data_IF_632840120271
#
_entry.id   IF_632840120271
#
_cell.length_a   1.000
_cell.length_b   1.000
_cell.length_c   1.000
_cell.angle_alpha   90.00
_cell.angle_beta   90.00
_cell.angle_gamma   90.00
#
_symmetry.space_group_name_H-M   'P 1'
#
loop_
_entity.id
_entity.type
_entity.pdbx_description
1 polymer ?
#
# COMPACT_ATOMS: atom_id res chain seq x y z
N UNK A 1 13.26 -26.23 -7.39
CA UNK A 1 14.32 -25.04 -7.37
C UNK A 1 15.58 -25.82 -7.49
N UNK A 2 16.55 -26.48 -7.15
CA UNK A 2 17.93 -26.65 -6.75
C UNK A 2 18.02 -27.67 -8.23
N UNK A 3 16.86 -28.01 -8.69
CA UNK A 3 16.74 -28.95 -9.85
C UNK A 3 16.28 -28.56 -11.39
N UNK A 4 15.84 -27.68 -11.15
CA UNK A 4 15.35 -26.24 -12.69
C UNK A 4 16.90 -25.76 -13.12
N UNK A 5 16.71 -25.88 -14.01
CA UNK A 5 18.23 -25.23 -14.64
C UNK A 5 17.62 -23.44 -15.15
N UNK A 6 19.14 -22.64 -14.83
CA UNK A 6 18.36 -21.36 -15.13
C UNK A 6 19.81 -20.84 -15.49
N UNK A 7 19.78 -20.84 -16.84
CA UNK A 7 20.88 -20.52 -17.75
C UNK A 7 22.44 -19.86 -16.94
N UNK A 8 22.94 -18.80 -17.30
CA UNK A 8 23.84 -18.80 -16.77
C UNK A 8 24.15 -18.39 -14.85
N UNK A 9 23.20 -19.00 -14.24
CA UNK A 9 23.16 -19.52 -13.11
C UNK A 9 23.36 -20.65 -12.49
N UNK A 10 22.95 -21.64 -13.37
CA UNK A 10 23.00 -22.73 -13.17
C UNK A 10 21.79 -23.56 -12.76
N UNK A 11 20.91 -22.98 -12.03
CA UNK A 11 19.56 -23.47 -10.99
C UNK A 11 19.21 -22.05 -10.63
N UNK A 12 18.02 -22.24 -10.70
CA UNK A 12 17.05 -21.96 -10.42
C UNK A 12 17.34 -20.88 -8.87
N UNK A 13 17.56 -21.96 -7.66
CA UNK A 13 17.89 -21.36 -6.40
C UNK A 13 18.96 -20.79 -6.22
N UNK A 14 19.88 -20.49 -7.18
CA UNK A 14 20.65 -19.54 -7.29
C UNK A 14 20.55 -18.13 -8.82
N UNK A 15 19.87 -17.83 -9.08
CA UNK A 15 18.84 -16.89 -9.76
C UNK A 15 18.78 -15.31 -8.88
N UNK A 16 19.60 -14.80 -9.39
CA UNK A 16 19.18 -13.46 -8.41
C UNK A 16 18.90 -12.56 -9.57
N UNK A 17 18.10 -11.92 -9.28
CA UNK A 17 17.04 -10.97 -9.98
C UNK A 17 17.84 -9.58 -10.02
N UNK A 18 18.48 -9.10 -10.97
CA UNK A 18 18.84 -7.76 -11.73
C UNK A 18 18.13 -7.04 -12.24
N UNK A 19 16.64 -7.32 -12.15
CA UNK A 19 16.13 -5.86 -12.52
C UNK A 19 16.01 -4.56 -12.16
N UNK A 20 16.01 -3.40 -12.54
CA UNK A 20 16.23 -2.08 -12.18
C UNK A 20 14.29 -1.82 -11.98
N UNK A 21 13.49 -2.56 -11.95
CA UNK A 21 11.93 -1.68 -11.66
C UNK A 21 11.59 -3.05 -11.01
N UNK A 22 10.38 -2.42 -9.82
CA UNK A 22 9.12 -3.08 -9.13
C UNK A 22 7.75 -3.56 -9.78
N UNK A 23 7.59 -4.80 -9.29
CA UNK A 23 5.89 -5.11 -10.03
C UNK A 23 5.55 -5.60 -9.07
N UNK A 24 4.45 -4.86 -8.48
CA UNK A 24 2.97 -5.05 -7.98
C UNK A 24 1.84 -5.56 -8.31
N UNK A 25 1.31 -6.76 -7.95
CA UNK A 25 -0.02 -7.72 -8.84
C UNK A 25 -0.42 -7.16 -7.48
N UNK A 26 -1.72 -6.70 -7.67
CA UNK A 26 -2.99 -6.40 -6.59
C UNK A 26 -4.34 -6.60 -7.07
N UNK A 27 -4.86 -7.66 -6.06
CA UNK A 27 -6.26 -8.55 -6.51
C UNK A 27 -7.48 -6.77 -6.36
N UNK A 28 -8.71 -7.37 -7.43
CA UNK A 28 -9.57 -6.59 -6.93
C UNK A 28 -10.67 -7.58 -6.38
N UNK A 29 -10.51 -7.18 -5.09
CA UNK A 29 -11.62 -8.34 -4.12
C UNK A 29 -13.52 -7.93 -4.60
N UNK A 30 -14.62 -8.58 -4.56
CA UNK A 30 -15.66 -8.58 -4.90
C UNK A 30 -16.21 -9.57 -3.92
N UNK A 31 -16.22 -9.69 -2.66
CA UNK A 31 -16.97 -9.70 -1.70
C UNK A 31 -18.22 -9.40 -1.61
N UNK A 32 -18.37 -8.17 -1.76
CA UNK A 32 -19.63 -7.33 -1.95
C UNK A 32 -20.82 -7.87 -3.04
N UNK A 33 -20.10 -8.56 -4.31
CA UNK A 33 -21.13 -9.62 -5.10
C UNK A 33 -21.04 -11.20 -4.22
N UNK A 34 -20.61 -11.39 -3.48
CA UNK A 34 -21.29 -12.49 -2.80
C UNK A 34 -22.41 -13.01 -1.28
N UNK A 35 -23.90 -12.62 -1.88
CA UNK A 35 -24.63 -12.50 -0.33
C UNK A 35 -23.88 -13.73 0.54
N UNK A 36 -24.30 -13.37 1.81
CA UNK A 36 -23.42 -14.28 3.21
C UNK A 36 -21.99 -14.61 3.34
N UNK A 37 -21.00 -13.96 2.20
CA UNK A 37 -20.00 -14.41 2.56
C UNK A 37 -18.95 -13.41 3.19
N UNK A 38 -18.61 -13.63 4.28
CA UNK A 38 -17.96 -12.83 5.26
C UNK A 38 -16.51 -12.36 4.39
N UNK A 39 -15.94 -11.42 4.55
CA UNK A 39 -14.82 -10.51 3.89
C UNK A 39 -13.73 -11.43 4.45
N UNK A 40 -13.00 -12.48 4.95
CA UNK A 40 -11.56 -13.47 5.03
C UNK A 40 -11.14 -13.61 4.14
N UNK A 41 -10.08 -13.37 4.16
CA UNK A 41 -8.82 -13.85 3.07
C UNK A 41 -8.49 -15.27 3.22
N UNK A 42 -8.69 -16.05 2.59
CA UNK A 42 -8.02 -17.53 2.64
C UNK A 42 -7.48 -18.39 1.42
N UNK A 43 -7.79 -19.60 1.28
CA UNK A 43 -6.96 -20.22 0.28
C UNK A 43 -8.00 -19.95 -0.96
N UNK A 44 -9.15 -19.74 -0.99
CA UNK A 44 -10.33 -19.81 -1.90
C UNK A 44 -10.01 -18.33 -3.03
N UNK A 45 -10.28 -18.67 -4.14
CA UNK A 45 -9.78 -16.70 -4.97
C UNK A 45 -11.32 -16.61 -4.81
N UNK A 46 -11.19 -15.35 -4.48
CA UNK A 46 -12.19 -14.48 -3.97
C UNK A 46 -12.33 -12.78 -4.85
N UNK A 47 -11.27 -12.47 -6.02
CA UNK A 47 -11.00 -11.87 -6.45
C UNK A 47 -11.54 -12.12 -8.07
N UNK A 48 -12.44 -11.05 -7.93
CA UNK A 48 -12.94 -10.72 -9.56
C UNK A 48 -11.73 -10.11 -11.10
N UNK A 49 -10.83 -9.78 -10.33
CA UNK A 49 -9.71 -9.17 -11.47
C UNK A 49 -8.31 -8.81 -10.58
N UNK A 50 -7.52 -8.29 -11.27
CA UNK A 50 -6.35 -7.88 -10.37
C UNK A 50 -6.01 -6.51 -11.51
N UNK A 51 -5.26 -5.97 -10.62
CA UNK A 51 -3.86 -4.68 -11.70
C UNK A 51 -2.57 -5.48 -10.95
N UNK A 52 -2.06 -4.73 -12.45
CA UNK A 52 -0.36 -4.67 -12.12
C UNK A 52 0.21 -3.74 -12.55
N UNK A 53 1.03 -3.23 -11.89
CA UNK A 53 1.46 -1.72 -12.06
C UNK A 53 3.23 -1.77 -11.28
N UNK A 54 4.33 -1.40 -12.25
CA UNK A 54 5.16 -1.11 -12.27
C UNK A 54 5.61 0.30 -12.09
N UNK A 55 7.32 0.37 -11.19
CA UNK A 55 8.07 1.13 -10.71
C UNK A 55 8.84 1.55 -10.67
N UNK A 56 9.47 2.21 -10.09
CA UNK A 56 11.00 2.60 -9.88
C UNK A 56 11.60 1.36 -8.39
N UNK A 57 10.32 1.71 -7.05
CA UNK A 57 10.96 1.65 -5.83
C UNK A 57 9.39 0.40 -5.96
N UNK A 58 9.33 -0.26 -4.31
CA UNK A 58 7.89 -0.76 -4.02
C UNK A 58 6.73 0.26 -3.75
N UNK A 59 7.46 1.75 -3.07
CA UNK A 59 5.83 2.56 -2.53
C UNK A 59 5.68 2.86 -3.92
N UNK A 60 6.14 3.75 -4.92
CA UNK A 60 5.74 4.13 -6.39
C UNK A 60 4.88 2.87 -7.07
N UNK A 61 5.22 1.68 -7.25
CA UNK A 61 4.45 0.40 -7.38
C UNK A 61 3.11 0.22 -6.90
N UNK A 62 3.58 0.18 -6.09
CA UNK A 62 2.16 0.28 -4.38
C UNK A 62 1.48 0.91 -4.72
N UNK A 63 1.83 2.31 -4.83
CA UNK A 63 0.69 3.66 -4.63
C UNK A 63 -0.21 3.56 -5.90
N UNK A 64 0.20 2.86 -7.15
CA UNK A 64 0.19 2.93 -8.61
C UNK A 64 -0.63 1.99 -9.08
N UNK A 65 -0.85 0.51 -7.94
CA UNK A 65 -1.44 -0.53 -7.73
C UNK A 65 -2.89 0.20 -7.30
N UNK A 66 -2.84 0.77 -6.12
CA UNK A 66 -4.18 1.28 -5.26
C UNK A 66 -5.09 1.84 -6.49
N UNK A 67 -4.41 3.03 -6.87
CA UNK A 67 -5.16 4.04 -7.87
C UNK A 67 -5.76 3.12 -9.14
N UNK A 68 -5.00 2.37 -9.38
CA UNK A 68 -5.37 1.37 -10.75
C UNK A 68 -6.90 0.60 -10.56
N UNK A 69 -7.03 0.36 -9.39
CA UNK A 69 -7.69 -0.56 -8.70
C UNK A 69 -9.21 0.09 -8.95
N UNK A 70 -9.55 1.19 -9.36
CA UNK A 70 -10.54 2.35 -9.69
C UNK A 70 -11.10 2.08 -8.32
N UNK A 71 -11.37 2.09 -7.28
CA UNK A 71 -11.89 1.98 -6.53
C UNK A 71 -12.41 3.10 -5.19
N UNK A 72 -12.06 4.16 -5.95
CA UNK A 72 -11.94 6.15 -5.37
C UNK A 72 -11.26 6.07 -4.14
N UNK A 73 -10.07 4.97 -4.40
CA UNK A 73 -8.98 5.65 -3.53
C UNK A 73 -8.04 6.20 -4.38
N UNK A 74 -6.55 6.84 -4.01
CA UNK A 74 -6.15 7.93 -4.86
C UNK A 74 -4.69 7.48 -4.23
N UNK A 75 -4.60 6.38 -2.66
CA UNK A 75 -3.34 6.02 -2.66
C UNK A 75 -3.79 5.94 -1.06
N UNK A 76 -2.73 5.13 -0.66
CA UNK A 76 -2.84 4.04 1.02
C UNK A 76 -3.85 4.62 2.03
N UNK A 77 -3.44 5.84 2.39
CA UNK A 77 -3.88 6.62 3.40
C UNK A 77 -5.57 7.45 3.02
N UNK A 78 -6.34 8.42 3.89
CA UNK A 78 -7.48 8.82 3.32
C UNK A 78 -8.55 8.06 3.73
N UNK A 79 -8.15 6.33 3.95
CA UNK A 79 -9.03 5.50 4.22
C UNK A 79 -10.62 5.97 5.09
N UNK A 80 -11.66 6.75 4.52
CA UNK A 80 -12.69 7.23 5.81
C UNK A 80 -12.90 6.27 6.50
N UNK A 81 -13.38 4.73 6.40
CA UNK A 81 -14.17 4.13 7.14
C UNK A 81 -13.25 4.24 8.58
N UNK A 82 -11.74 4.57 8.76
CA UNK A 82 -10.92 3.71 9.50
C UNK A 82 -10.29 5.21 10.51
N UNK A 83 -10.55 6.18 10.00
CA UNK A 83 -10.07 7.51 10.64
C UNK A 83 -11.02 7.97 11.88
N UNK A 84 -11.70 7.24 12.40
CA UNK A 84 -12.46 7.67 13.90
C UNK A 84 -11.89 6.04 14.50
N UNK A 85 -11.36 5.02 14.10
CA UNK A 85 -10.77 3.93 14.99
C UNK A 85 -9.74 4.37 15.73
N UNK A 86 -9.76 3.81 16.84
CA UNK A 86 -8.03 3.46 17.92
C UNK A 86 -7.19 2.75 16.99
N UNK A 87 -5.82 2.70 17.97
CA UNK A 87 -5.24 2.02 17.41
C UNK A 87 -5.58 0.46 17.79
N UNK A 88 -5.80 0.30 19.20
CA UNK A 88 -6.56 -1.05 19.47
C UNK A 88 -7.32 -1.79 18.93
N UNK A 89 -8.34 -0.58 18.17
CA UNK A 89 -9.38 -1.57 17.46
C UNK A 89 -9.11 -2.04 16.05
N UNK A 90 -8.30 -1.05 15.47
CA UNK A 90 -7.14 -1.22 14.05
C UNK A 90 -6.44 -2.75 14.08
N UNK A 91 -5.51 -2.68 15.38
CA UNK A 91 -5.38 -4.05 15.81
C UNK A 91 -5.93 -5.55 15.89
N UNK A 92 -6.73 -4.62 16.42
CA UNK A 92 -7.94 -6.08 16.89
C UNK A 92 -8.81 -6.12 15.25
N UNK A 93 -8.95 -5.60 14.32
CA UNK A 93 -9.23 -5.90 12.66
C UNK A 93 -8.03 -6.61 12.16
N UNK A 94 -6.80 -6.68 12.49
CA UNK A 94 -6.08 -7.29 11.40
C UNK A 94 -5.55 -8.70 11.82
N UNK A 95 -6.26 -9.21 13.12
CA UNK A 95 -6.13 -10.67 13.58
C UNK A 95 -6.72 -11.48 12.58
N UNK A 96 -8.00 -11.21 11.72
CA UNK A 96 -8.58 -11.73 10.27
C UNK A 96 -8.50 -10.91 9.80
N UNK A 97 -7.82 -11.63 8.58
CA UNK A 97 -6.92 -11.08 7.39
C UNK A 97 -8.07 -10.52 6.41
N UNK A 98 -8.62 -9.05 6.07
CA UNK A 98 -9.54 -9.28 5.42
C UNK A 98 -8.83 -8.40 3.94
N UNK A 99 -9.91 -8.00 2.67
CA UNK A 99 -9.53 -7.34 1.68
C UNK A 99 -9.24 -5.68 1.72
N UNK A 100 -9.25 -5.54 2.70
CA UNK A 100 -8.68 -4.13 3.73
C UNK A 100 -7.87 -4.07 4.64
N UNK A 101 -7.11 -5.25 4.36
CA UNK A 101 -5.95 -5.55 5.09
C UNK A 101 -5.17 -4.20 5.12
N UNK A 102 -4.34 -3.86 3.98
CA UNK A 102 -3.29 -2.89 3.72
C UNK A 102 -3.80 -1.15 4.21
N UNK A 103 -5.23 -1.12 4.15
CA UNK A 103 -5.67 -0.20 4.40
C UNK A 103 -5.84 0.37 5.81
N UNK A 104 -6.08 -0.86 6.57
CA UNK A 104 -6.04 -0.66 8.52
C UNK A 104 -4.67 -1.05 8.77
N UNK A 105 -4.06 -1.34 8.08
CA UNK A 105 -2.27 -1.56 8.40
C UNK A 105 -1.57 0.22 8.36
N UNK A 106 -2.20 0.80 7.49
CA UNK A 106 -1.80 1.80 6.78
C UNK A 106 -1.96 2.81 8.11
N UNK A 107 -3.47 3.06 8.37
CA UNK A 107 -4.05 3.70 9.78
C UNK A 107 -3.77 3.10 10.93
N UNK A 108 -3.26 2.05 10.90
CA UNK A 108 -2.84 1.73 12.35
C UNK A 108 -1.24 2.39 12.35
N UNK A 109 -0.35 2.42 11.79
CA UNK A 109 0.74 3.14 11.41
C UNK A 109 0.96 4.36 11.65
N UNK A 110 -0.25 5.22 11.34
CA UNK A 110 -0.44 6.84 11.49
C UNK A 110 -0.88 6.51 12.88
N UNK A 111 -1.66 5.84 13.38
CA UNK A 111 -1.74 5.66 15.26
C UNK A 111 -1.17 5.43 16.24
N UNK A 112 0.67 5.31 15.61
CA UNK A 112 1.41 5.01 16.50
C UNK A 112 2.12 3.52 16.53
N UNK A 113 1.33 2.49 15.90
CA UNK A 113 1.62 1.34 15.59
C UNK A 113 2.98 1.09 15.20
N UNK A 114 3.90 -0.22 15.92
CA UNK A 114 4.85 -0.17 15.65
C UNK A 114 4.92 -1.37 14.68
N UNK A 115 6.12 -1.18 13.70
CA UNK A 115 6.37 -2.57 12.77
C UNK A 115 6.31 -4.02 13.13
N UNK A 116 7.02 -3.68 14.57
CA UNK A 116 6.71 -5.17 15.46
C UNK A 116 5.42 -5.78 15.37
N UNK A 117 4.76 -4.77 15.73
CA UNK A 117 3.51 -4.88 16.42
C UNK A 117 2.27 -5.41 15.43
N UNK A 118 2.39 -4.64 14.07
CA UNK A 118 1.54 -5.29 13.01
C UNK A 118 2.39 -6.40 12.20
N UNK A 119 3.87 -6.81 12.12
CA UNK A 119 4.47 -8.17 11.72
C UNK A 119 3.81 -9.09 12.58
N UNK A 120 3.59 -9.19 14.03
CA UNK A 120 3.32 -10.21 14.84
C UNK A 120 1.95 -10.60 14.80
N UNK A 121 0.95 -9.51 14.51
CA UNK A 121 -0.80 -9.76 14.14
C UNK A 121 -0.78 -10.57 12.76
N UNK A 122 0.18 -9.77 11.92
CA UNK A 122 -0.22 -10.24 10.28
C UNK A 122 0.43 -10.78 9.67
N UNK A 123 2.04 -11.25 10.51
CA UNK A 123 2.80 -11.76 9.75
C UNK A 123 3.21 -11.24 8.29
N UNK A 124 3.26 -10.15 7.98
CA UNK A 124 3.56 -9.64 6.84
C UNK A 124 5.11 -9.11 7.00
N UNK A 125 5.97 -9.23 6.06
CA UNK A 125 7.34 -9.22 6.31
C UNK A 125 7.48 -7.75 7.01
N UNK A 126 8.82 -7.15 7.55
CA UNK A 126 9.34 -6.30 8.15
C UNK A 126 9.58 -5.04 7.08
N UNK A 127 9.84 -5.31 5.61
CA UNK A 127 10.71 -4.86 4.61
C UNK A 127 9.31 -4.43 4.38
N UNK A 128 8.36 -4.39 4.06
CA UNK A 128 6.82 -4.10 3.54
C UNK A 128 5.91 -3.39 4.62
N UNK A 129 5.92 -4.07 5.88
CA UNK A 129 5.39 -2.54 6.55
C UNK A 129 6.26 -1.16 7.00
N UNK A 130 7.62 -1.41 6.84
CA UNK A 130 8.17 -0.59 7.07
C UNK A 130 8.29 0.82 5.91
N UNK A 131 8.47 -0.04 4.46
CA UNK A 131 7.50 0.88 3.28
C UNK A 131 6.55 1.81 3.48
N UNK A 132 5.42 0.94 4.31
CA UNK A 132 4.19 1.73 4.32
C UNK A 132 4.54 2.74 5.80
N UNK A 133 5.26 2.58 6.50
CA UNK A 133 5.85 3.59 7.35
C UNK A 133 6.40 4.71 7.03
N UNK A 134 7.10 4.31 6.32
CA UNK A 134 7.84 5.77 5.46
C UNK A 134 6.43 6.59 4.31
N UNK A 135 5.50 5.96 4.03
CA UNK A 135 4.58 6.30 3.39
C UNK A 135 3.48 7.40 4.01
N UNK A 136 3.66 6.92 5.40
CA UNK A 136 3.26 7.61 6.10
C UNK A 136 3.74 9.04 6.68
N UNK A 137 4.64 8.86 7.11
CA UNK A 137 5.59 9.96 7.91
C UNK A 137 5.75 11.17 6.43
N UNK A 138 5.73 10.35 5.27
CA UNK A 138 6.38 11.27 4.07
C UNK A 138 4.52 12.37 3.90
N UNK A 139 3.49 11.43 4.30
CA UNK A 139 1.93 11.82 3.85
C UNK A 139 1.78 13.05 5.24
N UNK A 140 2.21 12.98 6.80
CA UNK A 140 2.11 13.76 7.69
C UNK A 140 2.96 14.69 7.53
N UNK A 141 4.25 14.36 6.76
CA UNK A 141 4.65 15.84 6.56
C UNK A 141 4.29 16.92 5.52
N UNK A 142 3.69 16.66 4.60
CA UNK A 142 2.73 17.25 3.18
C UNK A 142 1.55 17.47 3.90
N UNK A 143 1.10 16.95 4.85
CA UNK A 143 -0.47 17.17 5.75
C UNK A 143 0.07 18.60 6.91
N UNK A 144 1.02 18.65 7.19
CA UNK A 144 2.06 19.45 7.88
C UNK A 144 1.66 21.00 7.35
N UNK A 145 1.94 20.89 6.13
CA UNK A 145 1.61 22.19 4.83
C UNK A 145 0.44 22.37 4.43
N UNK A 146 -0.59 21.74 5.16
CA UNK A 146 -2.05 22.49 4.55
C UNK A 146 -2.25 23.90 4.02
N UNK A 147 -3.12 23.98 3.03
CA UNK A 147 -3.24 24.90 2.05
C UNK A 147 -1.97 25.95 1.71
N UNK A 148 -0.67 25.30 1.94
CA UNK A 148 0.27 25.99 1.08
C UNK A 148 1.14 24.69 0.21
N UNK A 149 1.48 25.31 -0.71
CA UNK A 149 2.78 24.28 -1.89
C UNK A 149 3.61 23.91 -1.29
N UNK A 150 4.52 22.35 -0.65
CA UNK A 150 5.47 22.04 -0.09
C UNK A 150 6.71 22.32 -0.72
N UNK A 151 7.68 22.29 -0.33
CA UNK A 151 8.80 22.93 -0.87
C UNK A 151 9.45 21.74 -2.13
N UNK A 152 10.08 22.07 -3.42
CA UNK A 152 9.82 21.41 -5.21
C UNK A 152 11.01 20.10 -4.31
N UNK A 153 11.54 20.22 -3.35
CA UNK A 153 12.54 18.55 -2.77
C UNK A 153 11.25 17.39 -2.32
N UNK A 154 10.17 18.17 -1.48
CA UNK A 154 9.44 17.31 -0.61
C UNK A 154 8.17 16.94 -2.20
N UNK A 155 7.56 17.89 -2.93
CA UNK A 155 7.15 17.61 -3.78
C UNK A 155 7.84 16.31 -4.59
N UNK A 156 8.77 16.68 -5.40
CA UNK A 156 9.47 15.64 -6.05
C UNK A 156 9.73 14.43 -5.39
N UNK A 157 10.38 14.20 -4.23
CA UNK A 157 10.31 13.01 -3.14
C UNK A 157 8.77 12.17 -3.59
N UNK A 158 7.67 13.01 -3.04
CA UNK A 158 6.19 12.47 -3.04
C UNK A 158 5.95 12.62 -4.33
N UNK A 159 6.50 12.80 -5.55
CA UNK A 159 5.80 12.10 -6.76
C UNK A 159 6.72 11.05 -6.69
N UNK A 160 8.12 10.61 -6.53
CA UNK A 160 8.81 9.29 -6.78
C UNK A 160 8.15 8.05 -6.01
N UNK A 161 7.83 8.82 -4.68
CA UNK A 161 7.38 7.68 -3.91
C UNK A 161 5.60 7.16 -4.40
N UNK A 162 4.99 7.93 -5.18
CA UNK A 162 3.86 7.83 -6.01
C UNK A 162 2.46 8.09 -5.91
N UNK A 163 2.60 9.46 -4.75
CA UNK A 163 1.64 10.24 -4.61
C UNK A 163 0.95 10.58 -5.78
N UNK A 164 -0.02 10.38 -6.27
CA UNK A 164 -1.26 11.14 -7.48
C UNK A 164 -1.12 12.65 -6.95
N UNK A 165 -1.26 13.15 -8.38
CA UNK A 165 -1.52 14.61 -8.33
C UNK A 165 -2.96 15.11 -7.77
N UNK A 166 -3.98 13.73 -7.44
CA UNK A 166 -5.63 13.41 -6.57
C UNK A 166 -5.24 13.38 -5.38
N UNK A 167 -4.26 12.78 -5.05
CA UNK A 167 -4.16 12.36 -3.53
C UNK A 167 -3.35 13.50 -2.89
N UNK A 168 -2.26 14.32 -3.65
CA UNK A 168 -1.64 15.28 -3.41
C UNK A 168 -2.69 16.22 -2.57
N UNK A 169 -3.75 16.71 -3.53
CA UNK A 169 -4.77 17.88 -3.70
C UNK A 169 -5.78 17.81 -2.45
N UNK A 170 -5.75 16.37 -2.23
CA UNK A 170 -7.01 16.09 -1.05
C UNK A 170 -5.77 15.60 0.41
N UNK A 171 -4.66 15.49 0.61
CA UNK A 171 -3.39 15.89 1.27
C UNK A 171 -3.34 17.22 1.92
N UNK A 172 -3.32 17.98 0.81
CA UNK A 172 -2.79 19.59 1.35
C UNK A 172 -4.28 20.53 0.94
N UNK A 173 -5.29 19.98 0.83
CA UNK A 173 -6.50 21.10 0.54
C UNK A 173 -6.10 21.86 -0.65
N UNK A 174 -5.41 21.67 -1.25
CA UNK A 174 -5.39 22.37 -3.08
C UNK A 174 -5.97 22.36 -3.82
N UNK A 175 -6.10 23.00 -4.39
CA UNK A 175 -6.99 22.63 -5.47
C UNK A 175 -5.97 22.11 -7.06
N UNK A 176 -6.77 20.99 -7.85
CA UNK A 176 -5.66 20.09 -8.32
C UNK A 176 -4.81 21.06 -9.24
N UNK A 177 -5.09 22.13 -10.09
CA UNK A 177 -4.54 23.23 -10.81
C UNK A 177 -2.95 24.29 -9.91
N UNK A 178 -3.22 23.98 -8.56
CA UNK A 178 -1.83 24.51 -7.74
C UNK A 178 -1.10 23.57 -7.34
N UNK A 179 -0.87 22.09 -7.94
CA UNK A 179 -0.07 20.96 -7.98
C UNK A 179 0.26 20.71 -9.34
#
# INVERSE_FOLDING_TARGET
LKDIPCGKYGTLDKYVPDGDYVVIKFARWAFEKFKGVEDKLGTQMRAVGEVMSIGKTYKEAFQKAIRSLETGRYGLGNAKDYRQKTKEQLLQMLITPSSDRHFIMYEALRKGASVEELYEITKVKHYFIEQMKELVEEEELLAAGKGSLPSDELLTAAKKDGFSDKYLSQILELSLIHI
#
